data_IF_742118699251
#
_entry.id   IF_742118699251
#
_cell.length_a   1.000
_cell.length_b   1.000
_cell.length_c   1.000
_cell.angle_alpha   90.00
_cell.angle_beta   90.00
_cell.angle_gamma   90.00
#
_symmetry.space_group_name_H-M   'P 1'
#
loop_
_entity.id
_entity.type
_entity.pdbx_description
1 polymer ?
#
# COMPACT_ATOMS: atom_id res chain seq x y z
N UNK A 1 13.23 -6.18 -18.23
CA UNK A 1 14.07 -4.52 -18.10
C UNK A 1 13.73 -4.50 -16.88
N UNK A 2 14.20 -3.03 -16.55
CA UNK A 2 13.99 -2.66 -14.99
C UNK A 2 13.57 -0.49 -16.13
N UNK A 3 12.23 -0.32 -15.32
CA UNK A 3 12.13 0.89 -15.58
C UNK A 3 12.59 1.72 -15.04
N UNK A 4 13.05 3.12 -15.26
CA UNK A 4 13.78 3.86 -14.99
C UNK A 4 12.45 4.83 -14.18
N UNK A 5 12.25 5.00 -15.11
CA UNK A 5 10.91 5.88 -15.19
C UNK A 5 9.96 5.85 -15.70
N UNK A 6 8.83 7.30 -15.89
CA UNK A 6 7.37 7.09 -16.18
C UNK A 6 7.34 6.90 -17.66
N UNK A 7 8.27 7.62 -18.38
CA UNK A 7 8.65 7.55 -19.74
C UNK A 7 9.49 6.41 -20.49
N UNK A 8 10.28 5.97 -19.80
CA UNK A 8 11.04 4.52 -19.93
C UNK A 8 10.12 3.56 -20.05
N UNK A 9 9.06 3.62 -18.58
CA UNK A 9 8.16 2.36 -18.52
C UNK A 9 7.12 2.76 -19.82
N UNK A 10 6.28 3.83 -20.51
CA UNK A 10 5.83 4.18 -21.55
C UNK A 10 6.38 3.41 -22.82
N UNK A 11 7.79 3.47 -22.96
CA UNK A 11 8.63 3.09 -23.95
C UNK A 11 8.34 1.67 -23.64
N UNK A 12 8.86 0.77 -22.84
CA UNK A 12 8.87 -0.17 -22.85
C UNK A 12 7.34 -1.07 -23.01
N UNK A 13 6.75 -0.42 -22.68
CA UNK A 13 5.27 -0.75 -23.27
C UNK A 13 5.01 -0.40 -24.58
N UNK A 14 5.27 -0.38 -25.26
CA UNK A 14 5.30 0.05 -26.78
C UNK A 14 5.42 -1.54 -27.53
N UNK A 15 6.49 -2.00 -26.87
CA UNK A 15 6.84 -3.32 -27.41
C UNK A 15 5.60 -4.39 -27.88
N UNK A 16 5.28 -4.74 -29.03
CA UNK A 16 3.89 -5.36 -29.76
C UNK A 16 4.15 -6.52 -28.37
N UNK A 17 5.48 -7.15 -28.57
CA UNK A 17 4.76 -8.56 -27.63
C UNK A 17 6.46 -8.90 -26.98
N UNK A 18 6.17 -10.20 -25.62
CA UNK A 18 7.64 -9.98 -25.26
C UNK A 18 8.35 -9.48 -24.09
N UNK A 19 9.27 -10.04 -23.42
CA UNK A 19 9.68 -9.23 -22.57
C UNK A 19 9.12 -9.42 -21.24
N UNK A 20 9.78 -9.06 -20.34
CA UNK A 20 9.85 -8.61 -19.03
C UNK A 20 10.10 -7.73 -18.23
N UNK A 21 9.24 -6.34 -17.86
CA UNK A 21 9.32 -5.40 -17.09
C UNK A 21 9.25 -5.03 -16.25
N UNK A 22 10.13 -5.05 -15.51
CA UNK A 22 10.56 -4.35 -13.45
C UNK A 22 10.19 -3.25 -13.15
N UNK A 23 8.70 -2.86 -13.00
CA UNK A 23 8.56 -1.21 -11.90
C UNK A 23 8.07 -1.35 -10.95
N UNK A 24 8.41 -0.21 -10.47
CA UNK A 24 7.20 -0.01 -8.74
C UNK A 24 6.04 0.50 -9.22
N UNK A 25 5.15 0.43 -8.54
CA UNK A 25 3.90 0.93 -8.36
C UNK A 25 3.29 2.54 -8.40
N UNK A 26 4.59 3.19 -8.02
CA UNK A 26 4.43 4.73 -8.17
C UNK A 26 4.39 5.40 -9.35
N UNK A 27 5.34 4.42 -10.30
CA UNK A 27 5.31 5.38 -11.20
C UNK A 27 4.04 5.10 -12.04
N UNK A 28 3.18 4.56 -11.82
CA UNK A 28 1.48 4.81 -11.96
C UNK A 28 0.89 6.07 -11.37
N UNK A 29 1.36 6.51 -10.51
CA UNK A 29 0.84 7.79 -10.16
C UNK A 29 0.74 9.22 -11.06
N UNK A 30 -0.18 9.85 -11.31
CA UNK A 30 -0.03 10.51 -12.47
C UNK A 30 0.49 12.13 -11.36
N UNK A 31 1.09 12.74 -12.71
CA UNK A 31 2.19 14.30 -12.17
C UNK A 31 1.22 15.00 -11.82
N UNK A 32 0.11 15.37 -12.02
CA UNK A 32 -0.91 16.32 -12.12
C UNK A 32 -2.18 15.41 -12.61
N UNK A 33 -3.61 15.86 -11.86
CA UNK A 33 -4.82 15.41 -11.47
C UNK A 33 -4.97 14.20 -10.74
N UNK A 34 -6.23 13.36 -11.31
CA UNK A 34 -6.67 12.71 -11.19
C UNK A 34 -6.90 11.09 -11.72
N UNK A 35 -6.29 11.36 -13.19
CA UNK A 35 -6.34 10.78 -14.43
C UNK A 35 -4.79 10.20 -14.92
N UNK A 36 -4.40 8.91 -15.07
CA UNK A 36 -3.44 8.22 -15.20
C UNK A 36 -3.80 8.20 -16.69
N UNK A 37 -3.04 7.98 -17.64
CA UNK A 37 -3.30 7.79 -19.18
C UNK A 37 -3.07 6.51 -19.41
N UNK A 38 -4.16 5.59 -20.37
CA UNK A 38 -3.73 4.79 -20.84
C UNK A 38 -2.29 4.78 -21.32
N UNK A 39 -1.33 3.62 -20.91
CA UNK A 39 -0.37 3.66 -21.62
C UNK A 39 -0.46 2.04 -22.76
N UNK A 40 -1.51 1.24 -22.43
CA UNK A 40 -1.20 0.06 -23.50
C UNK A 40 -2.77 -0.52 -23.27
N UNK A 41 -3.84 -0.57 -24.47
CA UNK A 41 -5.11 -1.03 -24.60
C UNK A 41 -4.91 -2.75 -24.63
N UNK A 42 -3.61 -3.23 -24.56
CA UNK A 42 -2.93 -4.57 -25.03
C UNK A 42 -3.71 -5.53 -24.01
N UNK A 43 -4.18 -6.68 -24.94
CA UNK A 43 -4.82 -7.63 -23.87
C UNK A 43 -3.76 -9.02 -23.43
N UNK A 44 -2.30 -8.75 -24.12
CA UNK A 44 -1.59 -9.73 -23.63
C UNK A 44 -0.29 -9.23 -23.00
N UNK A 45 -0.72 -8.52 -21.74
CA UNK A 45 -0.52 -8.11 -20.82
C UNK A 45 -0.67 -8.72 -19.55
N UNK A 46 0.31 -9.09 -18.75
CA UNK A 46 0.24 -9.54 -17.70
C UNK A 46 0.88 -9.32 -16.29
N UNK A 47 0.06 -8.54 -15.49
CA UNK A 47 0.93 -7.84 -14.30
C UNK A 47 1.46 -8.64 -13.35
N UNK A 48 1.87 -8.53 -12.68
CA UNK A 48 2.84 -9.69 -11.34
C UNK A 48 2.61 -8.51 -10.33
N UNK A 49 1.86 -7.89 -9.19
CA UNK A 49 2.09 -7.76 -8.17
C UNK A 49 2.35 -8.45 -7.09
N UNK A 50 3.48 -8.21 -6.50
CA UNK A 50 4.52 -8.69 -5.53
C UNK A 50 4.02 -7.68 -3.95
N UNK A 51 3.82 -8.36 -2.84
CA UNK A 51 3.50 -7.73 -2.05
C UNK A 51 1.81 -6.56 -2.25
N UNK A 52 0.87 -7.69 -3.12
CA UNK A 52 -0.33 -6.83 -3.25
C UNK A 52 -0.97 -5.91 -2.36
N UNK A 53 -0.81 -6.22 -0.97
CA UNK A 53 -1.56 -5.85 0.11
C UNK A 53 -1.30 -4.43 0.06
N UNK A 54 -0.28 -3.70 -0.16
CA UNK A 54 0.45 -2.49 -0.23
C UNK A 54 -0.03 -1.63 -1.06
N UNK A 55 -0.49 -2.15 -2.68
CA UNK A 55 -0.90 -1.67 -3.42
C UNK A 55 -2.36 -1.40 -3.59
N UNK A 56 -3.06 -2.06 -2.58
CA UNK A 56 -4.92 -1.68 -2.35
C UNK A 56 -5.33 -0.34 -1.66
N UNK A 57 -4.54 0.81 -2.02
CA UNK A 57 -5.32 1.77 -1.33
C UNK A 57 -5.98 1.99 -2.25
N UNK A 58 -7.22 1.21 -2.64
CA UNK A 58 -8.95 1.74 -2.72
C UNK A 58 -8.93 2.43 -4.31
N UNK A 59 -9.53 1.64 -5.18
CA UNK A 59 -10.39 2.42 -6.00
C UNK A 59 -11.37 3.37 -5.85
N UNK A 60 -11.71 3.50 -4.31
CA UNK A 60 -12.21 4.69 -3.89
C UNK A 60 -11.91 5.99 -3.71
N UNK A 61 -12.47 6.91 -4.19
CA UNK A 61 -11.84 8.59 -4.02
C UNK A 61 -11.54 8.83 -2.38
N UNK A 62 -10.28 9.39 -2.21
CA UNK A 62 -10.06 10.08 -1.15
C UNK A 62 -9.92 11.58 -1.04
N UNK A 63 -10.64 12.25 -0.60
CA UNK A 63 -10.52 14.18 -0.63
C UNK A 63 -9.21 14.16 0.38
N UNK A 64 -8.43 14.67 0.21
CA UNK A 64 -7.30 15.06 0.88
C UNK A 64 -7.07 16.77 0.95
N UNK A 65 -6.39 17.49 2.35
CA UNK A 65 -6.44 18.64 1.90
C UNK A 65 -5.20 19.21 1.12
N UNK A 66 -5.20 20.25 0.21
CA UNK A 66 -4.20 20.85 -0.31
C UNK A 66 -3.65 21.64 0.31
N UNK A 67 -2.34 21.68 0.79
CA UNK A 67 -1.38 22.37 1.46
C UNK A 67 -0.26 23.87 0.86
N UNK A 68 -0.21 24.85 0.81
CA UNK A 68 0.79 25.16 0.50
C UNK A 68 2.31 25.16 0.94
N UNK A 69 3.09 25.80 0.58
CA UNK A 69 4.41 25.90 1.39
C UNK A 69 4.34 25.97 3.06
N UNK A 70 3.78 26.75 3.16
CA UNK A 70 3.26 27.22 4.94
C UNK A 70 2.83 26.24 5.98
N UNK A 71 1.75 25.03 4.95
CA UNK A 71 1.08 23.99 5.56
C UNK A 71 -0.35 24.56 5.87
N UNK A 72 -0.68 25.80 5.45
CA UNK A 72 -2.70 26.41 5.13
C UNK A 72 -3.14 25.39 4.04
N UNK A 73 -4.60 25.37 4.64
CA UNK A 73 -5.16 24.88 3.73
C UNK A 73 -5.99 25.52 2.52
N UNK A 74 -4.86 25.39 1.38
CA UNK A 74 -5.45 26.19 -0.09
C UNK A 74 -7.02 25.49 -0.43
N UNK A 75 -6.98 24.24 -0.36
CA UNK A 75 -8.09 23.81 -1.28
C UNK A 75 -8.23 22.29 -0.91
N UNK A 76 -8.99 21.19 -1.15
CA UNK A 76 -9.41 19.96 -1.10
C UNK A 76 -9.03 19.56 -3.08
N UNK A 77 -8.20 18.16 -2.50
CA UNK A 77 -8.52 17.58 -4.15
C UNK A 77 -8.44 16.10 -3.87
N UNK A 78 -9.37 15.16 -5.06
CA UNK A 78 -9.53 14.11 -4.86
C UNK A 78 -8.39 12.83 -5.42
N UNK A 79 -8.32 12.41 -4.36
CA UNK A 79 -6.82 10.80 -4.51
C UNK A 79 -7.54 9.58 -4.95
N UNK A 80 -7.30 8.68 -5.60
CA UNK A 80 -7.22 7.72 -5.75
C UNK A 80 -6.09 6.63 -5.11
N UNK A 81 -6.12 5.08 -4.90
CA UNK A 81 -5.45 4.43 -4.59
C UNK A 81 -4.90 3.87 -6.22
N UNK A 82 -3.79 3.58 -5.62
CA UNK A 82 -2.10 3.18 -6.88
C UNK A 82 -2.86 1.72 -8.11
N UNK A 83 -3.72 1.39 -7.30
CA UNK A 83 -4.90 -0.03 -8.36
C UNK A 83 -5.90 0.63 -9.22
N UNK A 84 -6.18 1.76 -8.61
CA UNK A 84 -7.02 2.14 -9.64
C UNK A 84 -6.29 2.69 -10.77
N UNK A 85 -5.41 3.86 -10.63
CA UNK A 85 -3.87 4.08 -11.79
C UNK A 85 -3.54 3.20 -12.07
N UNK A 86 -3.04 1.80 -11.83
CA UNK A 86 -2.70 0.68 -13.08
C UNK A 86 -3.43 0.22 -13.42
N UNK A 87 -4.74 0.05 -12.91
CA UNK A 87 -6.10 -0.29 -14.37
C UNK A 87 -6.23 0.73 -14.97
N UNK A 88 -6.08 1.96 -14.98
CA UNK A 88 -6.79 3.03 -16.03
C UNK A 88 -5.32 2.94 -16.91
N UNK A 89 -4.23 2.66 -16.73
CA UNK A 89 -2.73 2.52 -17.60
C UNK A 89 -3.04 1.05 -18.05
N UNK A 90 -3.60 0.37 -17.96
CA UNK A 90 -3.20 -1.28 -18.52
C UNK A 90 -5.04 -1.87 -18.45
N UNK A 91 -5.97 -1.59 -19.34
CA UNK A 91 -7.14 -1.62 -18.56
C UNK A 91 -7.69 -2.85 -19.23
N UNK A 92 -6.96 -3.28 -19.89
CA UNK A 92 -7.16 -5.03 -20.48
C UNK A 92 -6.21 -5.94 -20.49
N UNK A 93 -5.20 -5.55 -19.40
CA UNK A 93 -4.45 -6.97 -18.65
C UNK A 93 -4.77 -7.55 -17.82
N UNK A 94 -4.58 -8.93 -17.52
CA UNK A 94 -4.44 -9.69 -16.45
C UNK A 94 -3.56 -9.49 -15.51
N UNK A 95 -4.59 -9.51 -14.25
CA UNK A 95 -3.63 -8.88 -13.28
C UNK A 95 -3.71 -10.26 -12.25
N UNK A 96 -2.03 -10.34 -11.40
CA UNK A 96 -2.05 -11.46 -10.49
C UNK A 96 -1.44 -10.99 -9.60
N UNK A 97 -2.13 -10.66 -7.68
CA UNK A 97 -1.18 -10.29 -7.31
C UNK A 97 -1.04 -11.67 -5.58
N UNK A 98 0.44 -11.35 -5.26
CA UNK A 98 0.91 -12.48 -4.62
C UNK A 98 0.90 -11.53 -3.01
N UNK A 99 0.77 -12.28 -1.93
CA UNK A 99 0.91 -11.88 -0.66
C UNK A 99 0.82 -12.36 0.68
N UNK A 100 1.51 -12.16 1.33
CA UNK A 100 1.63 -12.81 2.23
C UNK A 100 0.15 -12.23 3.54
N UNK A 101 -0.12 -11.10 3.53
CA UNK A 101 -0.87 -10.61 4.58
C UNK A 101 -2.33 -10.02 3.59
N UNK A 102 -3.06 -10.98 3.13
CA UNK A 102 -4.17 -10.38 2.66
C UNK A 102 -4.95 -9.68 3.36
N UNK A 103 -5.92 -8.39 2.94
CA UNK A 103 -6.50 -7.86 3.88
C UNK A 103 -7.60 -7.81 3.26
N UNK A 104 -9.01 -8.01 3.92
CA UNK A 104 -10.11 -8.41 3.59
C UNK A 104 -11.07 -7.06 4.33
N UNK A 105 -10.95 -5.88 4.55
CA UNK A 105 -11.24 -4.89 5.07
C UNK A 105 -12.63 -4.26 4.32
N UNK A 106 -13.30 -3.12 5.08
CA UNK A 106 -14.45 -2.69 4.05
C UNK A 106 -14.07 -1.63 3.33
N UNK A 107 -12.64 -1.03 3.41
CA UNK A 107 -12.24 -0.20 2.43
C UNK A 107 -10.95 -0.77 1.75
N UNK A 108 -10.37 -1.47 1.92
CA UNK A 108 -9.50 -2.53 1.26
C UNK A 108 -9.81 -3.68 0.83
N UNK A 109 -9.43 -4.37 0.05
CA UNK A 109 -10.42 -5.53 -0.28
C UNK A 109 -9.82 -6.41 -1.36
N UNK A 110 -8.08 -7.20 -1.04
CA UNK A 110 -7.22 -7.86 -2.13
C UNK A 110 -8.62 -8.38 -3.15
N UNK A 111 -9.41 -9.43 -2.71
CA UNK A 111 -10.18 -9.63 -3.76
C UNK A 111 -10.76 -9.12 -4.71
N UNK A 112 -11.31 -7.57 -4.00
CA UNK A 112 -11.79 -6.89 -5.17
C UNK A 112 -10.86 -6.02 -6.11
N UNK A 113 -9.49 -6.00 -5.82
CA UNK A 113 -8.65 -5.77 -6.71
C UNK A 113 -8.04 -6.68 -7.67
N UNK A 114 -7.86 -8.04 -7.38
CA UNK A 114 -7.36 -8.83 -8.25
C UNK A 114 -8.49 -10.45 -8.23
N UNK A 115 -9.61 -10.21 -7.78
CA UNK A 115 -10.06 -11.47 -7.98
C UNK A 115 -9.93 -12.54 -6.86
N UNK A 116 -11.09 -13.57 -7.24
CA UNK A 116 -10.78 -14.91 -5.88
C UNK A 116 -9.39 -15.39 -5.86
N UNK A 117 -8.96 -15.72 -4.95
CA UNK A 117 -7.76 -16.72 -4.36
C UNK A 117 -7.90 -17.91 -5.52
N UNK A 118 -6.57 -17.74 -6.16
CA UNK A 118 -6.31 -19.41 -7.00
C UNK A 118 -5.78 -20.23 -6.14
N UNK A 119 -5.03 -19.76 -5.35
CA UNK A 119 -4.44 -20.70 -3.94
C UNK A 119 -4.29 -19.82 -2.50
N UNK A 120 -3.91 -20.54 -1.63
CA UNK A 120 -3.39 -20.18 0.20
C UNK A 120 -2.35 -21.52 0.10
N UNK A 121 -1.35 -20.88 0.57
CA UNK A 121 -0.45 -21.42 1.35
C UNK A 121 0.07 -20.77 2.50
N UNK A 122 -0.55 -21.05 3.38
CA UNK A 122 -0.59 -20.84 4.58
C UNK A 122 0.56 -21.34 5.68
N UNK A 123 0.11 -20.46 6.82
CA UNK A 123 2.00 -20.98 8.03
C UNK A 123 2.09 -22.48 8.42
N UNK A 124 0.74 -23.01 8.25
CA UNK A 124 0.92 -24.28 8.87
C UNK A 124 0.72 -24.95 7.80
N UNK A 125 0.49 -24.95 6.81
CA UNK A 125 0.88 -25.91 5.53
C UNK A 125 2.55 -25.86 5.59
N UNK A 126 2.84 -24.56 5.54
CA UNK A 126 4.99 -24.45 5.41
C UNK A 126 5.16 -24.81 6.34
N UNK A 127 4.89 -25.09 7.47
CA UNK A 127 5.68 -25.67 8.62
C UNK A 127 5.56 -27.38 8.32
N UNK A 128 4.52 -27.92 7.66
CA UNK A 128 3.70 -29.33 7.49
C UNK A 128 5.36 -30.01 6.39
N UNK A 129 5.29 -28.88 5.46
CA UNK A 129 6.09 -28.96 4.10
C UNK A 129 7.71 -28.84 4.50
N UNK A 130 8.32 -28.42 5.97
CA UNK A 130 9.45 -28.06 5.87
C UNK A 130 10.10 -26.64 5.65
N UNK A 131 8.94 -25.90 5.04
CA UNK A 131 9.96 -24.98 4.30
C UNK A 131 9.42 -23.12 5.27
N UNK A 132 9.37 -23.74 6.56
CA UNK A 132 9.37 -22.97 7.53
C UNK A 132 9.62 -23.71 8.84
N UNK A 133 9.77 -23.01 10.25
CA UNK A 133 9.38 -23.35 11.64
C UNK A 133 8.20 -23.17 12.19
N UNK A 134 7.74 -24.39 13.07
CA UNK A 134 6.86 -23.73 14.25
C UNK A 134 6.64 -22.27 14.75
N UNK A 135 5.73 -21.68 15.09
CA UNK A 135 6.20 -20.35 15.74
C UNK A 135 5.41 -20.94 17.10
N UNK A 136 6.23 -20.52 17.94
CA UNK A 136 5.85 -20.29 19.57
C UNK A 136 5.93 -19.27 20.23
N UNK A 137 4.46 -18.69 20.56
CA UNK A 137 4.46 -17.47 21.02
C UNK A 137 4.53 -17.54 22.75
N UNK A 138 5.13 -16.70 23.09
CA UNK A 138 5.17 -16.65 24.62
C UNK A 138 4.87 -15.16 25.54
N UNK A 139 3.84 -15.23 26.16
CA UNK A 139 3.47 -13.83 26.03
C UNK A 139 3.72 -13.73 27.53
N UNK A 140 5.07 -12.58 27.83
CA UNK A 140 5.35 -12.25 28.76
C UNK A 140 4.93 -10.22 28.98
N UNK A 141 4.22 -10.57 30.50
CA UNK A 141 3.96 -9.33 30.61
C UNK A 141 5.35 -9.00 31.63
N UNK A 142 5.73 -7.85 31.25
CA UNK A 142 6.74 -6.90 32.11
C UNK A 142 6.14 -5.82 32.57
N UNK A 143 6.25 -6.36 34.00
CA UNK A 143 5.60 -5.44 34.74
C UNK A 143 6.53 -3.87 34.89
N UNK A 144 6.03 -3.58 34.24
CA UNK A 144 6.80 -1.88 34.24
C UNK A 144 6.35 -0.74 35.43
N UNK A 145 7.10 -0.82 36.39
CA UNK A 145 6.59 0.50 36.99
C UNK A 145 7.40 1.28 37.53
N UNK A 146 6.51 2.82 37.31
CA UNK A 146 7.43 3.97 37.79
C UNK A 146 7.96 3.95 39.18
N UNK A 147 9.65 4.33 39.12
CA UNK A 147 10.14 4.78 40.10
C UNK A 147 9.26 6.05 40.93
N UNK A 148 8.91 6.08 42.51
CA UNK A 148 8.54 7.23 42.81
C UNK A 148 9.00 8.69 42.56
N UNK A 149 9.83 8.94 42.26
CA UNK A 149 10.33 9.84 41.43
C UNK A 149 10.23 9.98 39.81
N UNK A 150 9.72 9.02 39.31
CA UNK A 150 8.86 9.05 37.89
C UNK A 150 7.56 9.79 37.80
N UNK A 151 6.87 9.22 39.12
CA UNK A 151 5.85 9.74 39.45
C UNK A 151 5.10 10.98 40.04
N UNK A 152 6.80 11.32 40.27
CA UNK A 152 6.22 12.60 40.69
C UNK A 152 6.30 13.57 39.24
N UNK A 153 7.79 13.27 38.42
CA UNK A 153 7.74 13.97 37.86
C UNK A 153 6.36 13.75 36.26
N UNK A 154 5.44 12.98 36.26
CA UNK A 154 4.56 12.66 35.51
C UNK A 154 3.57 13.75 35.78
N UNK A 155 2.99 13.94 37.69
CA UNK A 155 2.54 14.46 37.95
C UNK A 155 2.47 16.37 37.91
N UNK A 156 4.02 16.34 38.09
CA UNK A 156 4.42 17.88 37.43
C UNK A 156 4.02 18.23 35.90
N UNK A 157 4.70 17.68 35.09
CA UNK A 157 3.78 17.79 33.86
C UNK A 157 2.38 17.68 33.72
N UNK A 158 1.81 16.75 34.47
CA UNK A 158 0.03 17.41 34.20
C UNK A 158 -0.46 18.25 34.70
N UNK A 159 0.52 18.42 35.84
CA UNK A 159 0.67 20.17 36.33
C UNK A 159 0.46 21.08 35.54
N UNK A 160 1.26 20.97 35.06
CA UNK A 160 1.64 22.18 34.06
C UNK A 160 1.04 22.42 32.64
N UNK A 161 0.43 21.14 32.01
CA UNK A 161 -0.32 20.81 30.75
C UNK A 161 -1.56 21.53 31.09
N UNK A 162 -1.83 21.34 32.23
CA UNK A 162 -3.15 21.76 32.70
C UNK A 162 -3.26 23.21 32.79
N UNK A 163 -1.99 23.82 33.37
CA UNK A 163 -1.83 25.59 33.27
C UNK A 163 -2.14 26.19 32.06
N UNK A 164 -1.84 25.49 30.58
CA UNK A 164 -1.51 26.33 29.49
C UNK A 164 -2.62 25.86 29.08
N UNK A 165 -3.64 25.23 29.28
CA UNK A 165 -5.12 25.00 28.60
C UNK A 165 -6.10 26.27 29.51
N UNK A 166 -5.82 26.98 30.33
CA UNK A 166 -6.57 28.24 30.83
C UNK A 166 -6.18 29.38 30.74
#
# INVERSE_FOLDING_TARGET
>A
VQANNREHLKELLKVASGGVVFTTIQKFQPEEGNIYEELSARKNIVVIADEAHRTQYGFQAKTIDELDLEGNVIGKRVVYGFAKYLRDALPNATYLGFTGTPIENTDVNTPAVFGDYIDIYDIAQAVEDGATVRIYYESRLAKISLSEEGKQLVKELDGELKKDDN
#
